data_IF_099929192395
#
_entry.id   IF_099929192395
#
_cell.length_a   1.000
_cell.length_b   1.000
_cell.length_c   1.000
_cell.angle_alpha   90.00
_cell.angle_beta   90.00
_cell.angle_gamma   90.00
#
_symmetry.space_group_name_H-M   'P 1'
#
loop_
_entity.id
_entity.type
_entity.pdbx_description
1 polymer ?
#
# COMPACT_ATOMS: atom_id res chain seq x y z
N UNK A 1 45.81 -42.91 56.92
CA UNK A 1 45.38 -44.10 56.02
C UNK A 1 44.33 -43.15 55.19
N UNK A 2 45.15 -42.92 53.85
CA UNK A 2 44.15 -42.05 52.89
C UNK A 2 42.67 -41.93 52.31
N UNK A 3 42.35 -41.07 52.65
CA UNK A 3 41.03 -41.12 51.21
C UNK A 3 40.50 -39.57 50.88
N UNK A 4 40.44 -39.57 49.83
CA UNK A 4 40.20 -37.93 49.30
C UNK A 4 38.70 -38.06 48.69
N UNK A 5 38.05 -36.93 48.12
CA UNK A 5 37.16 -36.55 47.37
C UNK A 5 35.82 -36.13 48.18
N UNK A 6 34.67 -35.92 47.89
CA UNK A 6 34.45 -34.22 47.29
C UNK A 6 34.00 -33.65 48.56
N UNK A 7 33.34 -32.19 48.44
CA UNK A 7 33.87 -30.88 48.02
C UNK A 7 32.68 -30.73 47.14
N UNK A 8 31.47 -30.21 48.12
CA UNK A 8 30.44 -29.03 47.34
C UNK A 8 29.30 -28.77 48.37
N UNK A 9 29.44 -27.96 49.53
CA UNK A 9 29.01 -26.26 49.42
C UNK A 9 27.92 -25.83 48.58
N UNK A 10 27.03 -25.42 49.18
CA UNK A 10 26.35 -24.11 49.35
C UNK A 10 24.70 -23.99 49.97
N UNK A 11 24.93 -23.93 51.12
CA UNK A 11 23.68 -23.61 51.60
C UNK A 11 23.12 -22.34 51.32
N UNK A 12 21.74 -22.05 51.27
CA UNK A 12 21.31 -20.80 51.36
C UNK A 12 20.93 -19.82 50.30
N UNK A 13 20.30 -19.13 49.47
CA UNK A 13 19.60 -18.08 49.39
C UNK A 13 17.87 -18.52 49.29
N UNK A 14 16.90 -18.01 50.18
CA UNK A 14 15.92 -17.98 49.64
C UNK A 14 15.59 -16.72 49.05
N UNK A 15 15.57 -16.62 48.07
CA UNK A 15 14.49 -15.34 46.97
C UNK A 15 13.27 -15.38 47.05
N UNK A 16 12.36 -14.83 46.91
CA UNK A 16 10.95 -14.75 46.24
C UNK A 16 10.28 -14.57 45.45
N UNK A 17 9.96 -16.12 44.77
CA UNK A 17 9.31 -16.38 43.34
C UNK A 17 8.66 -14.98 43.21
N UNK A 18 9.26 -14.51 42.35
CA UNK A 18 8.23 -13.46 41.70
C UNK A 18 7.46 -13.72 40.77
N UNK A 19 6.57 -14.95 40.70
CA UNK A 19 5.49 -15.03 39.04
C UNK A 19 5.11 -13.98 39.26
N UNK A 20 5.64 -12.65 38.46
CA UNK A 20 5.19 -12.07 37.30
C UNK A 20 4.71 -13.48 36.28
N UNK A 21 3.52 -14.18 36.45
CA UNK A 21 2.98 -14.68 35.05
C UNK A 21 2.84 -13.12 34.40
N UNK A 22 4.30 -13.04 33.36
CA UNK A 22 3.87 -11.97 32.13
C UNK A 22 2.25 -12.59 31.26
N UNK A 23 1.50 -12.62 31.71
CA UNK A 23 0.19 -12.86 31.15
C UNK A 23 0.75 -12.39 29.68
N UNK A 24 1.56 -12.64 28.76
CA UNK A 24 1.45 -12.72 27.52
C UNK A 24 0.48 -13.69 26.57
N UNK A 25 -0.97 -13.45 27.36
CA UNK A 25 -1.52 -13.32 26.23
C UNK A 25 -1.40 -12.59 24.93
N UNK A 26 -0.92 -13.57 23.99
CA UNK A 26 -0.49 -12.96 22.05
C UNK A 26 -1.89 -12.50 21.49
N UNK A 27 -3.11 -12.31 22.43
CA UNK A 27 -4.13 -11.90 21.44
C UNK A 27 -4.26 -10.97 20.81
N UNK A 28 -3.44 -9.99 20.66
CA UNK A 28 -3.12 -9.03 19.79
C UNK A 28 -2.36 -8.50 18.58
N UNK A 29 -1.76 -10.10 17.90
CA UNK A 29 -1.12 -9.76 16.67
C UNK A 29 -2.27 -9.74 15.43
N UNK A 30 -2.89 -9.13 15.19
CA UNK A 30 -4.02 -8.70 14.17
C UNK A 30 -3.07 -8.81 12.87
N UNK A 31 -3.45 -9.18 11.76
CA UNK A 31 -2.78 -9.50 10.41
C UNK A 31 -2.86 -8.28 9.88
N UNK A 32 -1.94 -8.20 9.00
CA UNK A 32 -1.69 -6.87 7.91
C UNK A 32 -3.02 -6.49 7.39
N UNK A 33 -4.11 -7.35 7.29
CA UNK A 33 -5.47 -7.48 6.39
C UNK A 33 -6.05 -7.09 7.47
N UNK A 34 -6.56 -7.53 8.84
CA UNK A 34 -7.33 -7.18 9.73
C UNK A 34 -6.90 -6.00 10.16
N UNK A 35 -5.88 -5.43 10.27
CA UNK A 35 -5.23 -4.29 10.80
C UNK A 35 -6.17 -3.26 9.56
N UNK A 36 -5.53 -3.21 7.85
CA UNK A 36 -6.05 -2.88 7.28
C UNK A 36 -7.56 -2.39 7.55
N UNK A 37 -8.82 -2.89 7.58
CA UNK A 37 -9.49 -2.76 7.49
C UNK A 37 -9.96 -2.23 9.21
N UNK A 38 -9.89 -3.06 10.19
CA UNK A 38 -9.89 -1.57 11.01
C UNK A 38 -9.53 -0.75 11.35
N UNK A 39 -8.17 0.12 10.47
CA UNK A 39 -7.71 1.98 10.55
C UNK A 39 -8.66 2.33 9.53
N UNK A 40 -9.60 1.17 8.60
CA UNK A 40 -10.52 1.69 7.41
C UNK A 40 -12.20 1.67 7.09
N UNK A 41 -12.46 2.66 8.80
CA UNK A 41 -13.52 1.85 8.99
C UNK A 41 -14.53 3.22 8.82
N UNK A 42 -15.87 3.56 8.77
CA UNK A 42 -16.46 5.22 8.53
C UNK A 42 -16.20 5.85 9.52
N UNK A 43 -15.81 5.47 10.73
CA UNK A 43 -15.25 6.90 12.00
C UNK A 43 -13.59 6.63 11.97
N UNK A 44 -13.24 6.55 10.88
CA UNK A 44 -11.25 6.31 11.15
C UNK A 44 -11.24 7.79 11.03
N UNK A 45 -10.29 8.51 11.72
CA UNK A 45 -9.36 9.63 12.03
C UNK A 45 -8.60 9.46 11.03
N UNK A 46 -7.90 10.65 10.80
CA UNK A 46 -6.86 11.04 9.53
C UNK A 46 -6.00 10.23 9.81
N UNK A 47 -5.23 9.75 11.14
CA UNK A 47 -4.05 8.78 11.41
C UNK A 47 -4.59 7.65 11.44
N UNK A 48 -5.84 7.29 11.42
CA UNK A 48 -6.26 5.68 11.66
C UNK A 48 -5.77 5.49 9.74
N UNK A 49 -6.12 6.25 9.18
CA UNK A 49 -6.51 6.26 7.44
C UNK A 49 -4.99 6.40 6.93
N UNK A 50 -4.02 7.57 7.49
CA UNK A 50 -2.67 6.73 7.07
C UNK A 50 -1.69 5.83 7.63
N UNK A 51 -2.19 5.28 8.60
CA UNK A 51 -2.05 4.47 9.54
C UNK A 51 -2.19 2.94 8.57
N UNK A 52 -3.38 2.80 8.04
CA UNK A 52 -4.38 1.80 7.18
C UNK A 52 -3.26 1.83 6.00
N UNK A 53 -2.63 2.87 5.27
CA UNK A 53 -1.79 2.98 3.99
C UNK A 53 -0.73 2.05 4.10
N UNK A 54 0.14 2.04 5.11
CA UNK A 54 0.95 1.46 5.08
C UNK A 54 1.11 -0.22 4.89
N UNK A 55 0.04 -0.80 5.76
CA UNK A 55 -1.03 -2.21 5.89
C UNK A 55 -1.09 -2.65 4.16
N UNK A 56 -1.67 -1.75 3.13
CA UNK A 56 -2.18 -2.36 2.00
C UNK A 56 -0.68 -3.60 1.23
N UNK A 57 0.66 -3.06 0.72
CA UNK A 57 1.27 -4.43 -0.04
C UNK A 57 1.47 -5.29 1.50
N UNK A 58 1.90 -5.14 2.79
CA UNK A 58 1.74 -6.13 3.68
C UNK A 58 0.80 -7.23 3.59
N UNK A 59 -0.73 -6.61 3.28
CA UNK A 59 -2.12 -7.42 3.11
C UNK A 59 -1.97 -8.22 2.08
N UNK A 60 -1.65 -7.91 1.23
CA UNK A 60 -1.96 -7.99 -0.35
C UNK A 60 -0.79 -9.49 -0.14
N UNK A 61 0.87 -9.14 -0.04
CA UNK A 61 1.04 -10.61 0.35
C UNK A 61 0.79 -11.79 0.66
N UNK A 62 0.03 -11.19 2.01
CA UNK A 62 -0.68 -12.78 3.34
C UNK A 62 -2.38 -13.43 2.83
N UNK A 63 -2.57 -12.21 1.76
CA UNK A 63 -4.18 -12.78 1.58
C UNK A 63 -4.24 -14.06 0.33
N UNK A 64 -4.64 -14.72 0.59
CA UNK A 64 -4.97 -16.20 -0.24
C UNK A 64 -6.26 -16.39 -0.78
N UNK A 65 -7.11 -15.66 -0.61
CA UNK A 65 -8.54 -15.79 -0.94
C UNK A 65 -8.96 -14.29 -1.91
N UNK A 66 -9.91 -14.58 -2.33
CA UNK A 66 -10.44 -13.47 -3.68
C UNK A 66 -11.01 -12.66 -3.15
N UNK A 67 -12.01 -13.29 -1.71
CA UNK A 67 -12.59 -12.11 -1.29
C UNK A 67 -11.54 -11.15 -0.32
N UNK A 68 -11.03 -11.32 0.54
CA UNK A 68 -9.77 -10.48 1.06
C UNK A 68 -9.40 -9.24 0.24
N UNK A 69 -8.40 -9.97 -0.79
CA UNK A 69 -8.31 -8.95 -1.93
C UNK A 69 -8.96 -8.39 -2.61
N UNK A 70 -10.38 -8.20 -3.37
CA UNK A 70 -11.09 -7.44 -2.97
C UNK A 70 -11.51 -6.27 -2.31
N UNK A 71 -11.68 -6.59 -0.87
CA UNK A 71 -11.56 -5.79 0.44
C UNK A 71 -10.08 -5.23 0.32
N UNK A 72 -8.94 -5.29 0.45
CA UNK A 72 -7.92 -4.44 0.23
C UNK A 72 -8.00 -3.60 -0.78
N UNK A 73 -8.43 -4.12 -2.41
CA UNK A 73 -8.42 -2.91 -3.39
C UNK A 73 -9.15 -1.89 -2.90
N UNK A 74 -10.65 -2.63 -2.72
CA UNK A 74 -11.42 -1.06 -2.57
C UNK A 74 -11.16 -0.84 -1.49
N UNK A 75 -10.19 -0.47 0.00
CA UNK A 75 -9.83 0.16 0.82
C UNK A 75 -8.98 0.84 -0.06
N UNK A 76 -7.74 0.49 -0.59
CA UNK A 76 -7.16 0.97 -1.55
C UNK A 76 -7.62 2.23 -2.31
N UNK A 77 -8.74 1.64 -3.56
CA UNK A 77 -9.08 2.85 -3.92
C UNK A 77 -10.02 4.20 -3.32
N UNK A 78 -10.41 3.96 -2.33
CA UNK A 78 -10.82 4.50 -1.44
C UNK A 78 -10.13 5.55 -0.58
N UNK A 79 -9.18 5.34 -0.24
CA UNK A 79 -7.44 5.58 0.24
C UNK A 79 -6.85 6.73 -0.85
N UNK A 80 -7.16 6.26 -1.95
CA UNK A 80 -6.64 6.78 -3.31
C UNK A 80 -7.33 8.38 -3.30
N UNK A 81 -8.53 8.15 -3.12
CA UNK A 81 -9.68 9.17 -3.41
C UNK A 81 -9.63 9.97 -1.82
N UNK A 82 -8.99 9.79 -1.06
CA UNK A 82 -9.57 10.53 -0.05
C UNK A 82 -9.65 12.26 0.34
N UNK A 83 -10.16 12.37 1.10
CA UNK A 83 -10.68 13.87 1.36
C UNK A 83 -9.30 14.63 1.67
N UNK A 84 -8.26 13.65 2.59
CA UNK A 84 -6.99 14.41 2.75
C UNK A 84 -5.83 13.85 2.03
N UNK A 85 -5.13 14.82 1.27
CA UNK A 85 -4.37 15.06 0.37
C UNK A 85 -3.28 14.07 0.98
N UNK A 86 -2.80 14.09 2.02
CA UNK A 86 -1.18 13.51 2.51
C UNK A 86 -2.14 12.06 2.49
N UNK A 87 -2.85 11.41 2.38
CA UNK A 87 -3.38 10.32 2.37
C UNK A 87 -3.18 9.34 0.97
N UNK A 88 -4.08 10.89 0.41
CA UNK A 88 -3.86 10.08 -1.23
C UNK A 88 -2.40 10.37 -1.45
N UNK A 89 -1.09 11.07 -1.34
CA UNK A 89 -0.71 11.01 -1.74
C UNK A 89 0.39 9.86 -1.11
N UNK A 90 0.60 9.06 0.05
CA UNK A 90 0.76 8.25 0.20
C UNK A 90 0.56 6.70 -0.25
N UNK A 91 -0.58 6.93 -0.43
CA UNK A 91 -1.49 5.85 -1.22
C UNK A 91 -1.28 5.50 -2.55
N UNK A 92 -1.12 6.67 -3.35
CA UNK A 92 -0.14 6.77 -5.04
C UNK A 92 1.07 6.71 -5.06
N UNK A 93 1.72 6.55 -3.84
CA UNK A 93 2.75 6.40 -4.08
C UNK A 93 2.75 5.03 -4.12
N UNK A 94 2.24 4.07 -3.43
CA UNK A 94 2.18 2.61 -3.53
C UNK A 94 1.76 1.75 -4.91
N UNK A 95 1.02 3.07 -5.79
CA UNK A 95 0.51 2.29 -6.91
C UNK A 95 1.44 1.21 -8.10
N UNK A 96 2.63 2.09 -8.11
CA UNK A 96 3.45 1.34 -8.66
C UNK A 96 3.86 -0.57 -8.39
N UNK A 97 3.65 -0.47 -7.04
CA UNK A 97 4.07 -1.51 -6.48
C UNK A 97 3.20 -2.48 -6.32
N UNK A 98 2.18 -2.20 -6.09
CA UNK A 98 0.42 -2.64 -5.99
C UNK A 98 0.28 -3.66 -7.60
N UNK A 99 0.51 -2.69 -8.76
CA UNK A 99 0.59 -2.61 -9.70
C UNK A 99 1.67 -4.02 -10.14
N UNK A 100 2.82 -3.83 -9.81
CA UNK A 100 3.65 -4.78 -9.87
C UNK A 100 3.39 -6.21 -9.42
N UNK A 101 2.78 -6.21 -8.11
CA UNK A 101 2.37 -7.18 -7.22
C UNK A 101 0.83 -8.16 -7.64
N UNK A 102 -0.09 -7.57 -8.16
CA UNK A 102 -1.35 -7.80 -9.36
C UNK A 102 -0.42 -9.00 -10.31
N UNK A 103 0.02 -8.03 -11.57
CA UNK A 103 0.34 -8.40 -12.56
C UNK A 103 1.37 -9.86 -11.73
N UNK A 104 2.29 -10.03 -11.31
CA UNK A 104 3.05 -11.01 -11.11
C UNK A 104 2.64 -12.45 -9.90
N UNK A 105 1.50 -12.03 -9.18
CA UNK A 105 0.86 -13.05 -8.55
C UNK A 105 -0.49 -13.33 -8.85
N UNK A 106 -1.52 -12.30 -9.26
CA UNK A 106 -2.94 -12.47 -9.01
C UNK A 106 -3.44 -12.73 -10.52
N UNK A 107 -4.03 -13.83 -10.98
CA UNK A 107 -4.72 -13.81 -12.24
C UNK A 107 -5.84 -12.79 -12.09
N UNK A 108 -5.69 -12.27 -13.74
CA UNK A 108 -6.99 -11.43 -14.04
C UNK A 108 -6.45 -10.19 -13.72
N UNK A 109 -5.24 -9.65 -13.36
CA UNK A 109 -4.66 -9.09 -12.42
C UNK A 109 -5.17 -7.49 -13.73
N UNK A 110 -5.14 -7.45 -14.59
CA UNK A 110 -5.80 -6.17 -16.09
C UNK A 110 -6.82 -6.17 -15.54
N UNK A 111 -8.26 -7.00 -15.02
CA UNK A 111 -9.70 -6.76 -14.76
C UNK A 111 -9.67 -5.92 -13.45
N UNK A 112 -8.90 -6.22 -12.29
CA UNK A 112 -8.69 -5.59 -11.22
C UNK A 112 -7.60 -4.33 -10.94
N UNK A 113 -6.94 -3.92 -12.00
CA UNK A 113 -5.76 -2.70 -12.21
C UNK A 113 -6.97 -1.61 -12.42
N UNK A 114 -7.32 -1.75 -13.46
CA UNK A 114 -9.27 -1.45 -14.49
C UNK A 114 -10.32 -0.65 -13.45
N UNK A 115 -10.38 -1.91 -12.34
CA UNK A 115 -11.42 -1.70 -12.10
C UNK A 115 -11.30 -0.48 -11.10
N UNK A 116 -10.15 -1.05 -9.92
CA UNK A 116 -9.37 -0.53 -8.65
C UNK A 116 -8.84 0.74 -8.90
N UNK A 117 -7.68 0.87 -10.14
CA UNK A 117 -6.69 1.63 -9.92
C UNK A 117 -6.98 2.55 -10.82
N UNK A 118 -7.01 2.38 -12.52
CA UNK A 118 -6.84 3.31 -13.47
C UNK A 118 -7.38 4.39 -13.67
N UNK A 119 -8.76 4.25 -12.44
CA UNK A 119 -9.59 6.10 -12.98
C UNK A 119 -9.42 7.35 -11.68
N UNK A 120 -8.61 6.23 -10.70
CA UNK A 120 -8.07 7.30 -9.57
C UNK A 120 -6.36 7.66 -10.46
N UNK A 121 -6.05 6.90 -10.67
CA UNK A 121 -4.76 7.23 -11.51
C UNK A 121 -4.80 8.02 -12.75
N UNK A 122 -6.08 7.90 -13.65
CA UNK A 122 -6.37 9.08 -14.82
C UNK A 122 -6.85 10.48 -14.39
N UNK A 123 -7.59 10.40 -13.24
CA UNK A 123 -8.14 11.29 -12.62
C UNK A 123 -7.10 12.32 -12.26
N UNK A 124 -5.91 11.53 -11.43
CA UNK A 124 -4.90 12.30 -10.72
C UNK A 124 -3.74 12.68 -11.17
N UNK A 125 -3.88 12.26 -12.47
CA UNK A 125 -1.97 12.45 -13.97
C UNK A 125 -2.04 14.24 -13.54
N UNK A 126 -2.91 15.10 -13.67
CA UNK A 126 -2.95 16.41 -13.86
C UNK A 126 -3.36 17.25 -12.67
N UNK A 127 -3.13 16.63 -11.24
CA UNK A 127 -3.37 17.24 -10.26
C UNK A 127 -2.66 18.64 -9.74
N UNK A 128 -3.58 19.27 -9.03
CA UNK A 128 -2.54 20.82 -9.00
C UNK A 128 -1.38 20.40 -7.81
N UNK A 129 -1.65 19.57 -6.90
CA UNK A 129 -0.65 19.00 -6.52
C UNK A 129 0.62 17.98 -6.58
N UNK A 130 1.62 18.47 -6.72
CA UNK A 130 2.94 18.27 -7.57
C UNK A 130 3.02 16.48 -7.10
N UNK A 131 3.01 16.20 -6.23
CA UNK A 131 3.47 14.91 -5.41
C UNK A 131 2.30 13.88 -5.91
N UNK A 132 0.80 14.23 -5.74
CA UNK A 132 0.04 13.59 -5.96
C UNK A 132 0.04 12.76 -8.08
N UNK A 133 0.43 13.97 -8.57
CA UNK A 133 0.55 14.07 -10.06
C UNK A 133 1.87 13.32 -10.58
N UNK A 134 2.53 13.36 -9.38
CA UNK A 134 3.93 12.30 -10.05
C UNK A 134 3.56 11.22 -9.54
N UNK A 135 3.27 10.72 -8.89
CA UNK A 135 2.66 9.11 -8.21
C UNK A 135 2.08 8.85 -9.34
N UNK A 136 0.93 9.50 -9.88
CA UNK A 136 0.01 9.02 -10.46
C UNK A 136 0.86 8.75 -11.87
N UNK A 137 1.48 10.02 -12.79
CA UNK A 137 1.84 10.06 -13.85
C UNK A 137 3.09 8.29 -13.68
N UNK A 138 3.81 8.37 -12.71
CA UNK A 138 4.65 7.31 -12.40
C UNK A 138 3.88 6.06 -11.98
N UNK A 139 2.57 5.64 -11.86
CA UNK A 139 2.03 4.62 -12.19
C UNK A 139 1.64 4.09 -13.66
N UNK A 140 0.92 5.28 -14.23
CA UNK A 140 0.52 5.41 -15.41
C UNK A 140 2.04 4.96 -16.32
N UNK A 141 3.16 5.91 -16.44
CA UNK A 141 4.39 5.32 -17.10
C UNK A 141 4.24 3.64 -16.80
N UNK A 142 4.26 2.66 -15.91
CA UNK A 142 4.18 1.41 -15.46
C UNK A 142 3.34 0.57 -15.65
N UNK A 143 1.65 1.28 -16.04
CA UNK A 143 0.74 0.57 -16.84
C UNK A 143 1.13 0.44 -17.82
N UNK A 144 1.84 1.23 -18.40
CA UNK A 144 2.15 0.97 -20.22
C UNK A 144 3.39 0.15 -20.54
N UNK A 145 4.87 0.44 -19.21
CA UNK A 145 5.90 -0.60 -19.46
C UNK A 145 5.50 -2.17 -19.48
N UNK A 146 4.29 -2.51 -18.54
CA UNK A 146 3.61 -3.69 -18.50
C UNK A 146 2.75 -3.79 -19.35
N UNK A 147 2.65 -3.16 -20.48
CA UNK A 147 1.30 -3.40 -21.42
C UNK A 147 0.01 -3.77 -21.19
N UNK A 148 -0.41 -3.31 -19.79
CA UNK A 148 -1.33 -3.14 -19.33
C UNK A 148 -2.51 -2.28 -19.78
N UNK A 149 -1.66 -1.27 -21.23
CA UNK A 149 -3.02 0.01 -21.41
C UNK A 149 -3.41 -0.65 -22.45
N UNK A 150 -4.83 -0.45 -23.07
CA UNK A 150 -5.26 -0.59 -24.31
C UNK A 150 -4.99 0.19 -25.13
N UNK A 151 -5.16 0.28 -26.82
CA UNK A 151 -4.74 1.60 -27.84
C UNK A 151 -6.56 2.31 -27.55
N UNK A 152 -7.70 1.80 -26.77
CA UNK A 152 -8.70 2.40 -26.36
C UNK A 152 -8.37 3.51 -25.82
N UNK A 153 -8.39 3.03 -24.33
CA UNK A 153 -7.74 3.50 -23.37
C UNK A 153 -6.69 4.93 -23.39
N UNK A 154 -5.76 4.50 -24.42
CA UNK A 154 -5.38 6.11 -24.68
C UNK A 154 -5.59 7.01 -25.39
N UNK A 155 -6.47 6.91 -26.72
CA UNK A 155 -7.05 7.24 -27.08
C UNK A 155 -8.60 8.16 -26.23
N UNK A 156 -8.82 7.29 -25.23
CA UNK A 156 -10.34 7.93 -24.56
C UNK A 156 -9.88 8.44 -23.56
N UNK A 157 -9.01 8.39 -22.74
CA UNK A 157 -8.78 8.45 -21.20
C UNK A 157 -7.65 8.79 -21.53
N UNK A 158 -6.20 8.89 -21.53
CA UNK A 158 -5.12 8.96 -21.68
C UNK A 158 -4.16 10.46 -22.13
N UNK A 159 -4.76 10.02 -23.45
CA UNK A 159 -4.61 11.54 -24.42
C UNK A 159 -5.22 12.51 -23.65
N UNK A 160 -6.82 12.67 -23.50
CA UNK A 160 -7.46 13.68 -23.16
C UNK A 160 -6.65 14.63 -21.99
N UNK A 161 -6.53 13.91 -21.08
CA UNK A 161 -5.97 14.10 -19.96
C UNK A 161 -4.54 14.49 -19.72
N UNK A 162 -3.75 13.97 -20.29
CA UNK A 162 -2.55 15.29 -21.22
C UNK A 162 -2.72 16.14 -22.04
N UNK A 163 -3.65 16.02 -22.83
CA UNK A 163 -3.56 17.40 -23.04
C UNK A 163 -4.42 18.28 -22.52
N UNK A 164 -4.65 18.05 -21.95
CA UNK A 164 -5.51 19.12 -20.49
C UNK A 164 -4.33 19.30 -19.69
N UNK A 165 -3.47 18.89 -19.24
CA UNK A 165 -2.08 18.97 -18.71
C UNK A 165 -0.85 19.99 -19.05
N UNK A 166 -0.66 19.81 -20.69
CA UNK A 166 -0.59 20.41 -21.80
C UNK A 166 -0.71 22.09 -21.62
N UNK A 167 -2.09 22.04 -21.40
CA UNK A 167 -2.43 23.91 -21.28
C UNK A 167 -2.31 24.26 -20.74
N UNK A 168 -1.84 23.49 -19.12
CA UNK A 168 -1.60 24.36 -17.94
C UNK A 168 -0.25 24.85 -17.88
N UNK A 169 0.15 25.50 -16.47
CA UNK A 169 1.38 26.14 -16.68
C UNK A 169 2.53 25.40 -17.30
N UNK A 170 3.54 25.91 -17.34
CA UNK A 170 4.78 25.22 -17.84
C UNK A 170 5.25 24.22 -17.86
N UNK A 171 5.44 24.05 -16.45
CA UNK A 171 5.77 22.67 -15.57
C UNK A 171 5.02 21.51 -15.98
N UNK A 172 3.29 22.22 -16.04
CA UNK A 172 2.97 20.75 -16.54
C UNK A 172 2.98 20.45 -17.94
N UNK A 173 3.07 21.24 -18.61
CA UNK A 173 3.56 21.15 -20.22
C UNK A 173 4.42 20.14 -19.99
N UNK A 174 5.95 20.67 -19.33
CA UNK A 174 7.28 19.92 -19.91
C UNK A 174 6.85 18.24 -19.02
N UNK A 175 5.87 18.29 -17.68
CA UNK A 175 5.69 16.44 -17.40
C UNK A 175 5.17 15.80 -18.42
N UNK A 176 3.87 16.81 -19.22
CA UNK A 176 2.75 16.10 -20.34
C UNK A 176 4.13 15.44 -21.62
N UNK A 177 4.89 16.39 -22.09
CA UNK A 177 5.47 15.75 -22.81
C UNK A 177 6.60 14.77 -22.46
N UNK A 178 7.02 14.86 -21.09
CA UNK A 178 7.85 13.65 -20.80
C UNK A 178 6.70 12.19 -20.43
N UNK A 179 5.76 12.62 -20.07
CA UNK A 179 5.08 11.00 -20.14
C UNK A 179 4.49 10.91 -21.45
N UNK A 180 3.84 11.38 -22.56
CA UNK A 180 3.60 11.33 -23.95
C UNK A 180 4.87 10.31 -24.80
N UNK A 181 5.91 11.07 -24.46
CA UNK A 181 7.40 10.07 -24.91
C UNK A 181 6.91 8.39 -24.82
N UNK A 182 6.39 8.09 -23.82
CA UNK A 182 6.54 6.57 -23.51
C UNK A 182 5.18 5.85 -24.69
N UNK A 183 3.97 7.11 -25.11
CA UNK A 183 3.31 6.46 -26.06
C UNK A 183 3.48 6.91 -27.41
#
# INVERSE_FOLDING_TARGET
MSDIVDILDSTSNNDPINLNVDDDSDENSETPFQRLLHLHTSNSNYNDRKNAVKYILDALRLVNDVESLYQILSCTKKLADDIVTQVQIDTLEKFVLIIEYLISNVENADLLIKEYLFQSIIQTVGHGNNRIRKASQSALIRLFELEQIKADEIENDIIPALCQLEKACDDFKNESILVSRHF
#
